data_IF_612873686675
#
_entry.id   IF_612873686675
#
_cell.length_a   1.000
_cell.length_b   1.000
_cell.length_c   1.000
_cell.angle_alpha   90.00
_cell.angle_beta   90.00
_cell.angle_gamma   90.00
#
_symmetry.space_group_name_H-M   'P 1'
#
loop_
_entity.id
_entity.type
_entity.pdbx_description
1 polymer ?
#
# COMPACT_ATOMS: atom_id res chain seq x y z
N UNK A 1 -24.87 -29.14 14.74
CA UNK A 1 -25.14 -28.07 13.63
C UNK A 1 -26.31 -26.75 14.19
N UNK A 2 -25.70 -26.18 13.53
CA UNK A 2 -26.92 -24.64 13.94
C UNK A 2 -27.89 -25.05 12.67
N UNK A 3 -29.03 -25.46 13.08
CA UNK A 3 -30.27 -25.24 12.06
C UNK A 3 -30.23 -23.80 11.01
N UNK A 4 -30.92 -23.97 10.04
CA UNK A 4 -30.99 -23.53 8.84
C UNK A 4 -32.86 -21.76 9.53
N UNK A 5 -32.52 -21.32 9.04
CA UNK A 5 -33.93 -20.37 9.43
C UNK A 5 -34.95 -20.84 8.63
N UNK A 6 -35.82 -21.05 9.43
CA UNK A 6 -37.46 -21.53 9.20
C UNK A 6 -38.20 -20.49 8.46
N UNK A 7 -38.50 -19.73 7.53
CA UNK A 7 -39.22 -18.97 6.77
C UNK A 7 -40.86 -19.35 6.97
N UNK A 8 -41.78 -18.81 7.67
CA UNK A 8 -42.95 -18.75 7.39
C UNK A 8 -44.13 -18.14 5.72
N UNK A 9 -44.46 -19.05 5.05
CA UNK A 9 -45.05 -18.60 4.13
C UNK A 9 -45.91 -17.29 4.05
N UNK A 10 -45.32 -15.93 3.17
CA UNK A 10 -46.34 -14.98 3.90
C UNK A 10 -47.83 -15.33 2.67
N UNK A 11 -48.54 -14.45 3.41
CA UNK A 11 -50.00 -14.52 2.70
C UNK A 11 -50.23 -14.48 1.02
N UNK A 12 -49.22 -13.31 0.92
CA UNK A 12 -49.72 -12.97 -0.68
C UNK A 12 -48.00 -13.17 -1.80
N UNK A 13 -47.76 -14.75 -0.77
CA UNK A 13 -46.11 -15.15 -1.54
C UNK A 13 -46.66 -16.34 -2.42
N UNK A 14 -46.36 -16.72 -3.64
CA UNK A 14 -46.45 -17.93 -4.42
C UNK A 14 -45.71 -18.96 -3.87
N UNK A 15 -45.90 -20.25 -3.98
CA UNK A 15 -45.25 -21.38 -3.57
C UNK A 15 -44.13 -21.47 -3.87
N UNK A 16 -43.88 -20.84 -5.46
CA UNK A 16 -42.63 -21.03 -6.13
C UNK A 16 -41.64 -19.43 -5.10
N UNK A 17 -42.27 -18.43 -5.13
CA UNK A 17 -41.64 -17.36 -4.61
C UNK A 17 -40.85 -18.04 -2.79
N UNK A 18 -41.78 -18.73 -1.94
CA UNK A 18 -41.70 -19.70 -1.19
C UNK A 18 -40.37 -20.54 -1.03
N UNK A 19 -40.55 -21.44 -2.15
CA UNK A 19 -39.55 -22.30 -2.31
C UNK A 19 -38.09 -21.41 -2.47
N UNK A 20 -38.33 -20.59 -3.55
CA UNK A 20 -36.94 -19.79 -3.36
C UNK A 20 -36.47 -19.23 -1.92
N UNK A 21 -37.12 -18.60 -1.49
CA UNK A 21 -36.71 -17.98 -0.05
C UNK A 21 -36.74 -18.52 1.22
N UNK A 22 -37.09 -19.67 1.04
CA UNK A 22 -36.51 -21.28 1.78
C UNK A 22 -35.02 -21.60 1.40
N UNK A 23 -34.44 -21.12 0.56
CA UNK A 23 -33.15 -21.82 0.17
C UNK A 23 -32.33 -20.35 -0.28
N UNK A 24 -32.70 -19.64 -0.18
CA UNK A 24 -32.09 -18.33 0.01
C UNK A 24 -31.48 -18.40 0.92
N UNK A 25 -30.59 -18.82 1.43
CA UNK A 25 -29.65 -18.70 2.87
C UNK A 25 -28.05 -19.00 2.54
N UNK A 26 -27.35 -18.49 3.59
CA UNK A 26 -25.96 -18.63 3.75
C UNK A 26 -25.26 -19.15 5.40
N UNK A 27 -24.41 -19.34 5.51
CA UNK A 27 -23.99 -19.41 6.84
C UNK A 27 -22.90 -18.33 6.99
N UNK A 28 -23.31 -17.56 8.34
CA UNK A 28 -22.26 -16.55 8.43
C UNK A 28 -21.26 -16.90 9.87
N UNK A 29 -19.87 -17.45 9.03
CA UNK A 29 -18.96 -18.11 10.08
C UNK A 29 -18.78 -17.24 10.95
N UNK A 30 -18.79 -15.60 11.26
CA UNK A 30 -18.12 -15.13 11.67
C UNK A 30 -19.25 -14.65 12.89
N UNK A 31 -20.63 -14.82 12.96
CA UNK A 31 -21.70 -14.98 13.92
C UNK A 31 -22.21 -15.71 14.43
N UNK A 32 -21.98 -17.41 13.42
CA UNK A 32 -22.55 -18.32 13.87
C UNK A 32 -23.81 -18.56 13.48
N UNK A 33 -24.34 -18.13 12.76
CA UNK A 33 -26.06 -18.11 12.72
C UNK A 33 -25.82 -18.44 10.78
N UNK A 34 -27.35 -18.64 10.73
CA UNK A 34 -28.26 -18.89 9.24
C UNK A 34 -28.24 -17.19 8.88
N UNK A 35 -28.11 -16.92 7.78
CA UNK A 35 -28.69 -15.69 7.23
C UNK A 35 -29.56 -15.87 6.21
N UNK A 36 -30.62 -15.30 5.88
CA UNK A 36 -31.14 -14.56 4.47
C UNK A 36 -30.23 -13.86 3.52
N UNK A 37 -30.57 -14.72 2.16
CA UNK A 37 -28.90 -14.12 1.03
C UNK A 37 -30.08 -12.98 0.65
N UNK A 38 -30.98 -12.47 1.14
CA UNK A 38 -32.64 -11.46 0.42
C UNK A 38 -31.36 -10.11 0.11
N UNK A 39 -30.52 -9.43 0.82
CA UNK A 39 -29.15 -8.76 0.57
C UNK A 39 -28.24 -9.04 1.11
N UNK A 40 -27.36 -9.51 0.69
CA UNK A 40 -25.88 -9.12 1.56
C UNK A 40 -25.92 -7.75 1.13
N UNK A 41 -25.33 -6.77 2.71
CA UNK A 41 -25.63 -5.41 2.60
C UNK A 41 -24.23 -5.24 2.07
N UNK A 42 -24.37 -4.94 0.63
CA UNK A 42 -23.19 -4.46 -0.32
C UNK A 42 -22.75 -2.93 0.20
N UNK A 43 -23.67 -1.83 0.40
CA UNK A 43 -23.09 -0.76 1.15
C UNK A 43 -21.92 -0.83 1.92
N UNK A 44 -21.98 -1.88 2.89
CA UNK A 44 -21.21 -1.93 3.91
C UNK A 44 -19.70 -2.80 3.29
N UNK A 45 -19.96 -3.60 2.50
CA UNK A 45 -18.74 -4.08 1.32
C UNK A 45 -18.30 -2.94 0.37
N UNK A 46 -19.05 -2.08 0.29
CA UNK A 46 -18.65 -0.68 -1.24
C UNK A 46 -18.04 0.47 0.15
N UNK A 47 -18.20 0.83 1.44
CA UNK A 47 -17.77 1.56 2.00
C UNK A 47 -16.69 0.89 2.36
N UNK A 48 -16.27 -0.12 2.75
CA UNK A 48 -15.04 -0.93 3.27
C UNK A 48 -14.14 -0.85 1.98
N UNK A 49 -14.44 -0.99 0.83
CA UNK A 49 -13.69 -0.42 -0.04
C UNK A 49 -13.41 0.72 -0.80
N UNK A 50 -14.21 1.50 -0.33
CA UNK A 50 -13.86 2.87 -0.53
C UNK A 50 -12.78 3.43 0.70
N UNK A 51 -13.01 2.71 1.57
CA UNK A 51 -11.86 3.52 2.66
C UNK A 51 -10.65 2.99 2.37
N UNK A 52 -10.68 1.26 2.28
CA UNK A 52 -9.57 0.66 2.43
C UNK A 52 -8.83 1.75 0.64
N UNK A 53 -9.44 1.65 -0.18
CA UNK A 53 -8.87 2.67 -1.58
C UNK A 53 -8.59 3.84 -1.11
N UNK A 54 -9.04 4.56 -0.20
CA UNK A 54 -8.98 6.17 -0.68
C UNK A 54 -7.91 6.13 1.38
N UNK A 55 -7.61 5.20 1.88
CA UNK A 55 -5.93 4.97 2.51
C UNK A 55 -4.94 4.37 2.04
N UNK A 56 -5.63 3.48 0.63
CA UNK A 56 -4.07 2.67 -0.20
C UNK A 56 -3.89 4.09 -1.12
N UNK A 57 -4.41 5.02 -1.77
CA UNK A 57 -4.09 6.45 -1.91
C UNK A 57 -3.15 7.18 -1.37
N UNK A 58 -3.80 7.59 -0.23
CA UNK A 58 -2.79 7.97 1.28
C UNK A 58 -1.19 7.62 1.35
N UNK A 59 -1.05 6.33 1.27
CA UNK A 59 -0.22 5.65 1.67
C UNK A 59 0.93 5.63 0.22
N UNK A 60 0.48 5.62 -0.90
CA UNK A 60 0.96 5.83 -2.52
C UNK A 60 0.97 7.37 -2.69
N UNK A 61 0.68 8.00 -2.30
CA UNK A 61 1.29 9.52 -1.92
C UNK A 61 2.60 9.50 -1.55
N UNK A 62 2.23 8.92 0.03
CA UNK A 62 3.65 9.23 1.15
C UNK A 62 4.52 8.64 0.48
N UNK A 63 4.42 7.11 -0.34
CA UNK A 63 5.82 6.49 -0.73
C UNK A 63 6.29 7.60 -2.29
N UNK A 64 5.42 7.79 -2.69
CA UNK A 64 5.62 8.60 -4.09
C UNK A 64 6.84 9.71 -3.44
N UNK A 65 6.58 10.49 -2.94
CA UNK A 65 6.95 11.77 -1.87
C UNK A 65 8.27 11.02 -1.35
N UNK A 66 8.06 9.87 -0.61
CA UNK A 66 9.53 9.34 0.15
C UNK A 66 10.51 8.99 -1.15
N UNK A 67 10.25 8.36 -1.92
CA UNK A 67 11.19 8.15 -3.37
C UNK A 67 11.97 9.20 -3.92
N UNK A 68 10.80 10.51 -4.10
CA UNK A 68 11.44 11.59 -4.37
C UNK A 68 12.57 12.34 -3.79
N UNK A 69 12.53 12.18 -2.32
CA UNK A 69 13.34 12.66 -1.30
C UNK A 69 15.03 11.75 -1.67
N UNK A 70 14.37 10.58 -1.48
CA UNK A 70 15.39 9.29 -1.62
C UNK A 70 16.39 9.79 -2.79
N UNK A 71 15.72 9.68 -3.97
CA UNK A 71 16.60 9.86 -5.07
C UNK A 71 17.31 11.25 -4.93
N UNK A 72 15.94 12.51 -4.56
CA UNK A 72 17.14 14.17 -4.21
C UNK A 72 18.54 13.63 -3.70
N UNK A 73 18.49 13.27 -2.41
CA UNK A 73 19.51 12.39 -1.46
C UNK A 73 20.55 11.65 -2.31
N UNK A 74 20.19 10.48 -3.23
CA UNK A 74 21.06 9.83 -3.97
C UNK A 74 21.76 10.56 -4.93
N UNK A 75 21.04 11.45 -5.42
CA UNK A 75 21.37 12.83 -6.56
C UNK A 75 22.65 13.98 -5.78
N UNK A 76 22.49 14.48 -4.49
CA UNK A 76 23.60 15.27 -3.56
C UNK A 76 24.63 14.11 -3.37
N UNK A 77 24.65 12.99 -2.96
CA UNK A 77 25.58 11.96 -2.39
C UNK A 77 26.48 11.95 -3.69
N UNK A 78 25.79 11.32 -4.91
CA UNK A 78 26.52 11.30 -5.85
C UNK A 78 27.91 12.49 -6.69
N UNK A 79 26.97 13.99 -6.66
CA UNK A 79 27.53 15.19 -6.82
C UNK A 79 28.66 15.40 -5.53
N UNK A 80 28.31 15.28 -4.51
CA UNK A 80 29.47 15.25 -3.00
C UNK A 80 30.92 14.32 -3.69
N UNK A 81 30.23 13.24 -3.58
CA UNK A 81 31.32 11.60 -3.83
C UNK A 81 32.22 12.24 -4.90
N UNK A 82 31.37 12.91 -6.29
CA UNK A 82 32.20 13.70 -7.03
C UNK A 82 33.50 14.72 -6.91
N UNK A 83 32.61 15.77 -6.43
CA UNK A 83 33.68 17.02 -5.82
C UNK A 83 34.54 16.32 -4.72
N UNK A 84 34.43 15.73 -3.90
CA UNK A 84 35.03 15.32 -2.65
C UNK A 84 36.49 14.77 -3.38
N UNK A 85 36.24 13.33 -4.78
CA UNK A 85 37.73 13.22 -5.59
C UNK A 85 38.53 14.48 -6.12
N UNK A 86 37.49 14.88 -7.08
CA UNK A 86 38.18 15.95 -7.80
C UNK A 86 39.01 17.27 -6.68
N UNK A 87 38.54 17.59 -5.71
CA UNK A 87 39.53 17.99 -4.77
C UNK A 87 40.66 17.02 -4.02
N UNK A 88 40.43 15.78 -3.67
CA UNK A 88 42.05 15.25 -3.66
C UNK A 88 42.28 14.93 -4.70
N UNK A 89 41.94 14.40 -5.84
CA UNK A 89 42.84 14.65 -6.76
C UNK A 89 43.91 16.51 -7.25
N UNK A 90 42.93 17.33 -6.95
CA UNK A 90 44.01 18.82 -6.64
C UNK A 90 44.87 18.21 -5.38
N UNK A 91 44.48 18.08 -4.79
CA UNK A 91 45.30 18.08 -3.33
C UNK A 91 46.15 17.07 -3.45
N UNK A 92 46.45 16.37 -4.12
CA UNK A 92 47.29 15.34 -4.61
C UNK A 92 48.61 15.66 -5.43
N UNK A 93 48.18 16.62 -6.28
CA UNK A 93 49.02 17.41 -7.28
C UNK A 93 49.62 18.31 -6.61
N UNK A 94 49.04 19.37 -5.84
CA UNK A 94 49.46 20.47 -4.72
C UNK A 94 50.56 19.42 -3.97
N UNK A 95 50.13 19.07 -2.89
CA UNK A 95 51.30 18.13 -2.10
C UNK A 95 52.49 17.60 -3.22
N UNK A 96 52.51 16.96 -4.29
CA UNK A 96 53.43 16.64 -5.65
C UNK A 96 54.66 18.12 -5.58
N UNK A 97 53.81 19.25 -6.31
CA UNK A 97 54.50 20.57 -6.32
C UNK A 97 55.08 21.20 -5.19
N UNK A 98 54.90 20.89 -4.38
CA UNK A 98 55.12 21.37 -3.43
C UNK A 98 56.54 20.08 -2.37
N UNK A 99 56.08 18.81 -2.25
CA UNK A 99 57.44 18.05 -2.58
C UNK A 99 58.77 18.42 -3.37
N UNK A 100 58.46 19.16 -4.81
CA UNK A 100 59.19 19.27 -5.45
C UNK A 100 59.90 20.30 -5.30
N UNK A 101 59.28 21.37 -4.81
CA UNK A 101 59.86 22.78 -4.46
C UNK A 101 61.17 22.36 -2.90
N UNK A 102 60.41 21.88 -2.53
CA UNK A 102 60.95 21.15 -1.07
C UNK A 102 62.37 20.53 -1.12
N UNK A 103 62.66 19.53 -1.83
CA UNK A 103 63.45 18.52 -2.36
C UNK A 103 64.85 19.04 -2.99
N UNK A 104 64.72 20.38 -3.34
CA UNK A 104 65.94 21.26 -3.97
C UNK A 104 64.99 21.85 -5.07
N UNK A 105 64.78 22.80 -5.85
CA UNK A 105 64.18 23.44 -6.96
C UNK A 105 65.68 23.86 -7.19
N UNK A 106 66.00 22.89 -8.54
CA UNK A 106 66.87 23.46 -9.54
C UNK A 106 66.73 24.62 -10.51
#
# INVERSE_FOLDING_TARGET
EVPPILFEKKEDETDEGFGRRQQSQFFNFTENKWEEAVTQDYSKKLELLENLSVGLQVDNAALKKANEELANKAESLAQINSKTMLTSLQNTKDIATIKEQLDGGK
#
